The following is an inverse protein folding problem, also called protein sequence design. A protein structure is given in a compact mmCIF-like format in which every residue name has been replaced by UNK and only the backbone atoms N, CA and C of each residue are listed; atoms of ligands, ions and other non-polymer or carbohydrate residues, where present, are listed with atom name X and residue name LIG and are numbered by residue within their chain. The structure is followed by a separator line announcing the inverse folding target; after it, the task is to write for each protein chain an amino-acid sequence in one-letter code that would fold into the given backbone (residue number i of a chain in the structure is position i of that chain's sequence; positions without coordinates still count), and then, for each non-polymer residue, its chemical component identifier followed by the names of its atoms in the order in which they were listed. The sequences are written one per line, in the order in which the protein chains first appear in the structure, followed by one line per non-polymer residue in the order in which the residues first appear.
data_IF_371936868674
#
_entry.id   IF_371936868674
#
_cell.length_a   1.000
_cell.length_b   1.000
_cell.length_c   1.000
_cell.angle_alpha   90.00
_cell.angle_beta   90.00
_cell.angle_gamma   90.00
#
_symmetry.space_group_name_H-M   'P 1'
#
loop_
_entity.id
_entity.type
_entity.pdbx_description
1 polymer ?
#
# COMPACT_ATOMS: atom_id res chain seq x y z
N UNK A 1 -15.62 52.55 63.30
CA UNK A 1 -16.47 53.97 63.64
C UNK A 1 -15.83 54.33 62.10
N UNK A 2 -16.58 54.60 61.11
CA UNK A 2 -17.21 54.85 59.75
C UNK A 2 -16.22 55.01 58.52
N UNK A 3 -16.75 53.90 57.75
CA UNK A 3 -17.51 54.35 56.19
C UNK A 3 -16.69 55.38 55.47
N UNK A 4 -16.32 54.71 54.16
CA UNK A 4 -15.93 56.01 53.16
C UNK A 4 -15.86 55.13 51.78
N UNK A 5 -17.13 54.38 51.60
CA UNK A 5 -17.44 54.31 49.96
C UNK A 5 -17.17 55.70 49.13
N UNK A 6 -16.06 55.68 48.72
CA UNK A 6 -16.14 56.77 47.27
C UNK A 6 -15.98 56.18 45.85
N UNK A 7 -17.09 56.01 45.22
CA UNK A 7 -17.41 55.81 43.79
C UNK A 7 -16.69 56.91 43.03
N UNK A 8 -15.57 56.76 42.02
CA UNK A 8 -16.31 56.58 40.73
C UNK A 8 -14.58 56.61 39.85
N UNK A 9 -15.05 55.39 38.90
CA UNK A 9 -14.59 55.40 37.82
C UNK A 9 -13.20 56.16 37.35
N UNK A 10 -11.83 54.97 36.98
CA UNK A 10 -11.15 55.28 35.64
C UNK A 10 -11.18 54.24 34.81
N UNK A 11 -12.03 53.86 33.72
CA UNK A 11 -11.80 53.06 32.61
C UNK A 11 -10.23 52.87 32.52
N UNK A 12 -9.53 51.50 32.38
CA UNK A 12 -8.13 51.21 32.35
C UNK A 12 -7.84 49.83 32.09
N UNK A 13 -7.75 49.40 30.99
CA UNK A 13 -7.33 48.11 29.98
C UNK A 13 -6.76 47.18 30.24
N UNK A 14 -7.58 46.10 29.75
CA UNK A 14 -7.15 44.55 29.43
C UNK A 14 -6.18 44.11 29.74
N UNK A 15 -6.04 42.93 30.73
CA UNK A 15 -4.48 42.72 30.66
C UNK A 15 -5.54 40.71 30.57
N UNK A 16 -5.22 40.50 29.27
CA UNK A 16 -4.64 39.03 28.83
C UNK A 16 -3.60 38.73 30.12
N UNK A 17 -4.62 37.60 30.98
CA UNK A 17 -3.27 36.70 31.26
C UNK A 17 -3.56 35.46 31.29
N UNK A 18 -2.15 35.11 30.45
CA UNK A 18 -2.02 33.97 29.92
C UNK A 18 -2.00 32.21 29.91
N UNK A 19 -3.21 31.36 30.40
CA UNK A 19 -3.34 30.32 30.26
C UNK A 19 -2.78 29.54 29.47
N UNK A 20 -1.32 28.99 30.10
CA UNK A 20 -0.62 27.83 29.28
C UNK A 20 -1.35 26.87 29.39
N UNK A 21 -1.83 26.70 28.44
CA UNK A 21 -2.47 24.78 28.39
C UNK A 21 -1.93 24.00 27.92
N UNK A 22 -0.78 23.07 28.61
CA UNK A 22 0.50 22.27 27.76
C UNK A 22 -0.37 21.41 27.14
N UNK A 23 -1.12 21.30 25.85
CA UNK A 23 -1.91 20.58 26.05
C UNK A 23 -0.65 19.14 25.13
N UNK A 24 -0.52 18.52 26.30
CA UNK A 24 0.44 17.09 24.85
C UNK A 24 -0.45 16.03 24.33
N UNK A 25 -0.47 16.51 22.81
CA UNK A 25 -0.58 15.85 22.02
C UNK A 25 0.44 14.61 21.89
N UNK A 26 -0.41 13.13 22.50
CA UNK A 26 0.32 12.13 21.96
C UNK A 26 -0.47 12.06 20.63
N UNK A 27 0.55 11.57 19.89
CA UNK A 27 0.40 11.46 18.21
C UNK A 27 0.38 9.76 18.15
N UNK A 28 -0.58 9.05 18.20
CA UNK A 28 -0.43 7.99 18.02
C UNK A 28 -0.17 7.32 16.67
N UNK A 29 0.96 7.09 15.61
CA UNK A 29 0.92 6.46 14.33
C UNK A 29 -0.51 5.77 14.20
N UNK A 30 -1.26 6.02 13.16
CA UNK A 30 -2.44 5.25 12.28
C UNK A 30 -1.45 4.33 11.67
N UNK A 31 -1.81 3.38 11.79
CA UNK A 31 -1.58 1.87 11.34
C UNK A 31 -1.79 1.89 10.43
N UNK A 32 -1.54 1.94 8.81
CA UNK A 32 -2.29 1.96 7.55
C UNK A 32 -2.75 0.81 7.89
N UNK A 33 -3.91 0.28 7.44
CA UNK A 33 -4.76 -0.33 6.74
C UNK A 33 -4.25 -0.99 5.64
N UNK A 34 -3.65 -2.63 4.80
CA UNK A 34 -3.25 -2.70 4.27
C UNK A 34 -4.28 -3.28 3.49
N UNK A 35 -4.76 -2.47 2.17
CA UNK A 35 -5.66 -2.81 1.17
C UNK A 35 -6.33 -4.13 1.09
N UNK A 36 -7.46 -4.37 1.38
CA UNK A 36 -8.17 -6.11 1.87
C UNK A 36 -8.01 -6.86 0.14
N UNK A 37 -6.70 -6.92 -0.81
CA UNK A 37 -6.72 -7.54 -1.40
C UNK A 37 -7.45 -9.29 -1.69
N UNK A 38 -8.69 -9.56 -1.31
CA UNK A 38 -9.48 -10.48 -1.32
C UNK A 38 -9.59 -11.62 -2.28
N UNK A 39 -9.03 -11.08 -3.54
CA UNK A 39 -9.34 -11.72 -4.92
C UNK A 39 -8.00 -12.26 -4.52
N UNK A 40 -6.56 -11.24 -4.26
CA UNK A 40 -5.51 -12.38 -4.42
C UNK A 40 -5.21 -13.33 -3.07
N UNK A 41 -6.23 -12.94 -2.19
CA UNK A 41 -6.18 -14.18 -0.57
C UNK A 41 -6.84 -15.24 -0.81
N UNK A 42 -8.09 -15.18 -2.05
CA UNK A 42 -8.35 -16.49 -2.55
C UNK A 42 -8.21 -17.34 -3.51
N UNK A 43 -6.61 -17.27 -4.35
CA UNK A 43 -5.90 -17.76 -5.61
C UNK A 43 -5.35 -19.57 -4.38
N UNK A 44 -4.97 -19.78 -5.12
CA UNK A 44 -4.80 -21.58 -4.77
C UNK A 44 -3.19 -20.91 -4.04
N UNK A 45 -2.75 -21.66 -3.38
CA UNK A 45 -1.43 -21.80 -2.51
C UNK A 45 -0.75 -22.99 -3.33
N UNK A 46 0.47 -22.90 -3.19
CA UNK A 46 1.92 -23.78 -3.57
C UNK A 46 2.36 -23.17 -4.92
N UNK A 47 2.81 -24.16 -5.64
CA UNK A 47 4.40 -23.94 -6.87
C UNK A 47 3.04 -23.78 -8.05
N UNK A 48 3.77 -22.19 -8.55
CA UNK A 48 2.94 -22.48 -9.87
C UNK A 48 4.55 -21.97 -10.36
N UNK A 49 3.50 -21.57 -11.87
CA UNK A 49 4.55 -21.85 -13.17
C UNK A 49 4.35 -20.36 -13.99
N UNK A 50 4.74 -19.42 -14.10
CA UNK A 50 5.07 -17.85 -15.06
C UNK A 50 5.62 -18.12 -16.38
N UNK A 51 4.47 -17.90 -16.97
CA UNK A 51 4.62 -18.36 -18.72
C UNK A 51 4.70 -16.52 -19.43
N UNK A 52 6.12 -16.39 -19.36
CA UNK A 52 5.97 -15.11 -20.17
C UNK A 52 5.33 -14.73 -21.55
N UNK A 53 5.00 -13.85 -21.93
CA UNK A 53 4.14 -13.50 -23.95
C UNK A 53 5.44 -13.34 -24.60
N UNK A 54 6.73 -12.61 -23.59
CA UNK A 54 7.73 -11.98 -24.55
C UNK A 54 8.82 -13.25 -24.78
N UNK A 55 8.51 -14.83 -24.63
CA UNK A 55 9.36 -15.45 -25.19
C UNK A 55 10.49 -16.12 -23.96
N UNK A 56 10.71 -15.14 -23.13
CA UNK A 56 11.55 -15.29 -21.79
C UNK A 56 11.17 -16.59 -21.26
N UNK A 57 12.30 -17.28 -20.73
CA UNK A 57 12.21 -18.63 -20.14
C UNK A 57 10.95 -18.21 -18.35
N UNK A 58 10.37 -19.70 -18.65
CA UNK A 58 9.73 -19.27 -17.71
C UNK A 58 9.56 -19.60 -16.20
N UNK A 59 9.49 -19.05 -15.44
CA UNK A 59 9.64 -18.83 -13.92
C UNK A 59 8.59 -19.57 -13.17
N UNK A 60 9.33 -20.60 -12.06
CA UNK A 60 8.92 -20.91 -10.85
C UNK A 60 8.23 -19.96 -9.61
N UNK A 61 7.21 -19.87 -9.23
CA UNK A 61 6.87 -19.29 -7.95
C UNK A 61 6.27 -19.58 -6.91
N UNK A 62 6.53 -19.67 -5.67
CA UNK A 62 5.93 -20.10 -4.57
C UNK A 62 4.84 -19.27 -4.16
N UNK A 63 3.45 -19.34 -4.35
CA UNK A 63 2.40 -18.35 -3.90
C UNK A 63 1.93 -18.83 -2.15
N UNK A 64 2.58 -18.10 -1.59
CA UNK A 64 1.79 -18.55 -0.10
C UNK A 64 0.86 -17.67 0.02
N UNK A 65 0.66 -16.49 -0.52
CA UNK A 65 -0.58 -15.34 -0.82
C UNK A 65 -0.50 -15.14 -2.51
N UNK A 66 -1.99 -14.69 -3.20
CA UNK A 66 -1.72 -14.36 -4.51
C UNK A 66 -0.62 -12.84 -4.67
N UNK A 67 -0.43 -12.56 -3.65
CA UNK A 67 0.56 -10.74 -3.70
C UNK A 67 1.96 -11.02 -4.27
N UNK A 68 2.65 -12.20 -3.93
CA UNK A 68 3.83 -12.49 -4.24
C UNK A 68 4.05 -12.12 -6.25
N UNK A 69 2.51 -12.06 -6.94
CA UNK A 69 2.30 -11.93 -7.80
C UNK A 69 2.50 -10.35 -8.50
N UNK A 70 2.40 -9.67 -7.33
CA UNK A 70 2.03 -8.17 -7.63
C UNK A 70 3.48 -7.07 -8.15
N UNK A 71 4.68 -7.62 -7.55
CA UNK A 71 5.81 -7.18 -7.47
C UNK A 71 7.05 -8.01 -8.16
N UNK A 72 6.87 -8.74 -9.20
CA UNK A 72 7.36 -9.81 -9.85
C UNK A 72 8.71 -9.18 -10.61
N UNK A 73 9.13 -7.81 -10.78
CA UNK A 73 10.19 -7.51 -11.04
C UNK A 73 11.01 -6.67 -9.91
N UNK A 74 10.11 -7.00 -9.28
CA UNK A 74 10.82 -5.94 -7.77
C UNK A 74 10.92 -6.92 -6.63
N UNK A 75 11.74 -8.04 -6.98
CA UNK A 75 11.69 -8.75 -5.67
C UNK A 75 11.86 -8.27 -4.36
N UNK A 76 12.72 -7.06 -4.24
CA UNK A 76 12.95 -6.38 -2.98
C UNK A 76 11.45 -6.19 -1.89
N UNK A 77 12.13 -6.34 -0.54
CA UNK A 77 10.81 -5.74 0.49
C UNK A 77 10.95 -4.78 0.87
N UNK A 78 9.87 -4.48 1.07
CA UNK A 78 9.61 -2.50 1.79
C UNK A 78 9.44 -1.97 0.38
N UNK A 79 8.51 -2.16 -0.83
CA UNK A 79 8.22 -1.58 -1.27
C UNK A 79 6.62 -0.72 -1.04
N UNK A 80 6.63 0.67 -1.12
CA UNK A 80 5.42 1.34 -0.45
C UNK A 80 4.27 0.54 -2.02
N UNK A 81 2.70 0.20 -1.70
CA UNK A 81 2.20 -0.35 -2.39
C UNK A 81 0.72 0.35 -2.48
N UNK A 82 0.43 0.79 -3.55
CA UNK A 82 -0.94 2.00 -3.30
C UNK A 82 -1.80 1.33 -4.62
N UNK A 83 -3.31 0.71 -3.74
CA UNK A 83 -4.35 -0.21 -4.55
C UNK A 83 -4.79 0.90 -5.30
N UNK A 84 -5.03 0.46 -7.12
CA UNK A 84 -5.86 1.18 -7.51
C UNK A 84 -7.15 0.74 -8.02
N UNK A 85 -7.24 -0.69 -8.12
CA UNK A 85 -8.17 -1.40 -8.36
C UNK A 85 -8.28 -2.42 -7.05
N UNK A 86 -9.41 -3.00 -6.78
CA UNK A 86 -9.71 -4.15 -5.76
C UNK A 86 -10.93 -4.66 -6.38
N UNK A 87 -11.21 -5.65 -7.15
CA UNK A 87 -12.47 -6.37 -7.66
C UNK A 87 -12.37 -7.60 -7.64
N UNK A 88 -13.35 -8.42 -7.79
CA UNK A 88 -13.36 -10.26 -7.50
C UNK A 88 -12.69 -10.80 -8.63
N UNK A 89 -12.53 -10.11 -9.44
CA UNK A 89 -11.71 -10.55 -10.83
C UNK A 89 -10.42 -9.65 -11.37
N UNK A 90 -10.21 -8.55 -10.75
CA UNK A 90 -8.88 -8.02 -11.39
C UNK A 90 -8.73 -7.33 -10.08
N UNK A 91 -7.46 -7.30 -9.85
CA UNK A 91 -6.65 -6.23 -8.86
C UNK A 91 -5.47 -5.52 -9.71
N UNK A 92 -5.55 -4.12 -9.46
CA UNK A 92 -4.32 -3.40 -9.78
C UNK A 92 -3.72 -2.64 -8.88
N UNK A 93 -2.22 -2.94 -8.85
CA UNK A 93 -1.17 -2.11 -7.56
C UNK A 93 -0.39 -1.59 -8.73
N UNK A 94 -0.28 -0.30 -8.29
CA UNK A 94 0.90 0.91 -8.05
C UNK A 94 2.04 0.21 -6.61
N UNK A 95 2.94 -0.02 -7.26
CA UNK A 95 4.16 0.12 -6.06
C UNK A 95 5.51 0.88 -6.77
N UNK A 96 5.94 1.13 -5.22
CA UNK A 96 6.89 2.26 -5.33
C UNK A 96 8.28 1.78 -4.85
N UNK A 97 9.37 1.02 -5.10
CA UNK A 97 10.31 0.78 -4.25
C UNK A 97 11.61 1.45 -4.55
N UNK A 98 11.89 2.19 -2.87
CA UNK A 98 12.78 3.54 -2.66
C UNK A 98 14.50 2.87 -3.66
N UNK A 99 14.89 3.79 -4.31
CA UNK A 99 16.37 3.67 -4.79
C UNK A 99 15.92 2.29 -6.03
N UNK A 100 15.10 2.16 -6.24
CA UNK A 100 15.41 0.67 -7.50
C UNK A 100 13.85 1.13 -8.59
N UNK A 101 13.08 1.75 -8.56
CA UNK A 101 11.73 2.17 -9.30
C UNK A 101 10.73 1.85 -8.38
N UNK A 102 9.47 1.49 -9.97
CA UNK A 102 8.23 1.75 -9.55
C UNK A 102 7.54 0.69 -10.64
N UNK A 103 6.23 -0.02 -10.19
CA UNK A 103 6.08 -0.74 -11.29
C UNK A 103 4.05 -0.11 -10.86
N UNK A 104 3.25 -0.66 -12.21
CA UNK A 104 2.10 -0.99 -11.69
C UNK A 104 1.62 -2.61 -12.09
N UNK A 105 0.64 -3.43 -11.66
CA UNK A 105 0.99 -4.64 -11.82
C UNK A 105 -0.91 -5.08 -11.92
N UNK A 106 -1.20 -5.60 -13.55
CA UNK A 106 -2.96 -5.83 -12.80
C UNK A 106 -2.97 -7.01 -12.99
N UNK A 107 -3.78 -7.89 -12.27
CA UNK A 107 -3.17 -9.62 -12.06
C UNK A 107 -5.05 -9.08 -12.36
N UNK A 108 -5.31 -10.32 -13.37
CA UNK A 108 -6.81 -10.87 -14.13
C UNK A 108 -7.20 -11.96 -13.75
N UNK A 109 -8.30 -12.64 -12.86
CA UNK A 109 -8.59 -13.87 -12.37
C UNK A 109 -9.21 -14.93 -13.47
N UNK A 110 -8.88 -15.64 -13.72
CA UNK A 110 -9.06 -16.49 -15.06
C UNK A 110 -10.02 -18.14 -14.27
N UNK A 111 -9.03 -18.23 -12.77
CA UNK A 111 -9.64 -19.03 -12.14
C UNK A 111 -8.78 -18.79 -10.47
N UNK A 112 -9.07 -19.94 -9.59
CA UNK A 112 -8.26 -19.48 -8.54
C UNK A 112 -6.69 -20.23 -8.40
N UNK A 113 -7.07 -21.28 -9.59
CA UNK A 113 -5.63 -21.87 -10.16
C UNK A 113 -4.63 -21.08 -11.29
N UNK A 114 -4.72 -20.35 -11.72
CA UNK A 114 -4.86 -19.69 -12.99
C UNK A 114 -4.93 -17.98 -13.27
N UNK A 115 -4.52 -17.28 -13.47
CA UNK A 115 -4.01 -15.41 -13.78
C UNK A 115 -3.33 -14.93 -14.80
N UNK A 116 -3.83 -14.31 -15.52
CA UNK A 116 -3.14 -12.91 -16.47
C UNK A 116 -2.62 -11.97 -15.70
N UNK A 117 -1.26 -12.16 -15.72
CA UNK A 117 -0.49 -10.62 -15.58
C UNK A 117 0.42 -9.86 -16.49
N UNK A 118 -0.61 -8.67 -16.45
CA UNK A 118 0.32 -7.54 -16.75
C UNK A 118 1.12 -6.85 -15.74
N UNK A 119 2.27 -6.16 -16.19
CA UNK A 119 3.69 -5.38 -14.98
C UNK A 119 4.05 -4.52 -16.27
N UNK A 120 4.09 -3.53 -16.00
CA UNK A 120 4.96 -2.55 -16.31
C UNK A 120 5.30 -1.16 -15.41
N UNK A 121 6.45 -0.84 -15.61
CA UNK A 121 7.01 0.63 -15.05
C UNK A 121 8.78 0.78 -15.36
N UNK A 122 9.59 1.39 -14.34
CA UNK A 122 10.97 1.50 -14.34
C UNK A 122 11.38 0.65 -12.92
N UNK A 123 12.60 -0.09 -13.37
CA UNK A 123 13.84 -1.01 -12.53
C UNK A 123 15.21 -1.02 -12.79
N UNK A 124 15.74 -0.56 -11.80
CA UNK A 124 17.56 0.11 -12.28
C UNK A 124 17.67 1.17 -12.96
N UNK A 125 16.15 2.23 -13.32
CA UNK A 125 16.72 3.30 -14.20
C UNK A 125 15.89 2.94 -15.75
N UNK A 126 15.65 1.48 -15.96
CA UNK A 126 15.41 1.20 -17.41
C UNK A 126 13.68 0.91 -17.00
N UNK A 127 13.14 1.03 -18.51
CA UNK A 127 11.87 0.60 -18.70
C UNK A 127 11.51 -0.70 -18.67
N UNK A 128 10.29 -1.17 -18.60
CA UNK A 128 10.01 -2.60 -18.06
C UNK A 128 8.44 -2.76 -18.87
N UNK A 129 8.23 -3.75 -19.79
CA UNK A 129 7.08 -4.35 -19.64
C UNK A 129 6.93 -5.96 -19.95
N UNK A 130 5.70 -6.13 -19.18
CA UNK A 130 5.94 -7.74 -19.15
C UNK A 130 4.32 -8.35 -19.41
N UNK A 131 4.04 -9.19 -19.93
CA UNK A 131 2.64 -10.27 -19.86
C UNK A 131 2.96 -11.27 -19.83
N UNK A 132 2.08 -11.81 -19.18
CA UNK A 132 2.24 -13.34 -19.22
C UNK A 132 0.73 -14.32 -18.11
N UNK A 133 1.02 -15.75 -18.40
CA UNK A 133 0.06 -16.36 -17.41
C UNK A 133 0.74 -17.13 -16.11
N UNK A 134 -0.05 -16.49 -14.83
CA UNK A 134 0.60 -17.80 -14.38
C UNK A 134 -0.23 -18.79 -13.77
N UNK A 135 -0.15 -20.24 -13.72
CA UNK A 135 -1.11 -21.36 -13.28
C UNK A 135 -0.09 -21.90 -12.49
N UNK A 136 -0.92 -22.61 -11.79
CA UNK A 136 -0.38 -23.51 -10.37
C UNK A 136 -0.14 -24.92 -10.67
N UNK A 137 0.98 -25.55 -10.34
CA UNK A 137 1.66 -26.58 -10.88
C UNK A 137 1.89 -27.67 -9.76
N UNK A 138 1.71 -27.77 -8.69
CA UNK A 138 1.82 -28.27 -7.61
C UNK A 138 1.16 -27.46 -6.09
N UNK A 139 0.28 -28.13 -5.41
CA UNK A 139 0.05 -27.66 -3.92
C UNK A 139 0.75 -27.17 -2.97
N UNK A 140 2.19 -27.85 -2.77
CA UNK A 140 3.14 -27.45 -2.57
C UNK A 140 4.30 -26.68 -3.08
N UNK A 141 4.74 -25.52 -2.60
CA UNK A 141 6.22 -25.24 -2.79
C UNK A 141 7.29 -26.16 -2.04
#
# INVERSE_FOLDING_TARGET
MDIGNMTMRRTGMIKLGMAAIAAAYAVVPAAAQAPELEMLDNLDRGSWTLTFRSGEPSQRICLRTGRELIQLRHRQPGCEQFVVRDGADEVTVQYTCRGNGYGRTTIRREGNSLVQVDSQGIVGGAPFSMTGEARRTSPTC
#
